data_IF_327539990885
#
_entry.id   IF_327539990885
#
_cell.length_a   1.000
_cell.length_b   1.000
_cell.length_c   1.000
_cell.angle_alpha   90.00
_cell.angle_beta   90.00
_cell.angle_gamma   90.00
#
_symmetry.space_group_name_H-M   'P 1'
#
loop_
_entity.id
_entity.type
_entity.pdbx_description
1 polymer ?
#
# COMPACT_ATOMS: atom_id res chain seq x y z
N UNK A 1 6.23 -3.42 -11.46
CA UNK A 1 6.47 -3.04 -9.86
C UNK A 1 5.29 -3.63 -9.43
N UNK A 2 3.65 -2.49 -9.72
CA UNK A 2 2.24 -2.59 -9.35
C UNK A 2 2.39 -4.00 -9.50
N UNK A 3 2.01 -4.85 -10.54
CA UNK A 3 1.37 -5.85 -11.14
C UNK A 3 2.31 -7.33 -10.12
N UNK A 4 3.67 -6.71 -9.88
CA UNK A 4 4.21 -8.33 -8.77
C UNK A 4 4.08 -8.00 -7.55
N UNK A 5 3.50 -6.23 -7.26
CA UNK A 5 2.93 -6.57 -5.68
C UNK A 5 1.76 -6.20 -5.71
N UNK A 6 0.99 -6.65 -6.41
CA UNK A 6 -0.63 -7.37 -6.69
C UNK A 6 -0.16 -8.60 -6.41
N UNK A 7 0.49 -9.56 -7.54
CA UNK A 7 0.69 -10.90 -7.12
C UNK A 7 0.84 -11.34 -6.22
N UNK A 8 1.98 -10.56 -5.37
CA UNK A 8 2.79 -10.54 -3.49
C UNK A 8 1.91 -10.82 -2.88
N UNK A 9 0.71 -9.65 -2.73
CA UNK A 9 -0.51 -9.73 -2.00
C UNK A 9 -1.44 -10.45 -2.20
N UNK A 10 -1.61 -10.68 -3.19
CA UNK A 10 -2.94 -11.70 -3.24
C UNK A 10 -2.24 -12.92 -2.58
N UNK A 11 -1.09 -13.42 -3.34
CA UNK A 11 -0.44 -14.75 -3.10
C UNK A 11 -0.65 -14.85 -1.10
N UNK A 12 -0.05 -13.37 -0.74
CA UNK A 12 -0.17 -13.16 0.80
C UNK A 12 -1.36 -13.76 1.58
N UNK A 13 -2.57 -12.73 1.11
CA UNK A 13 -3.58 -12.64 1.23
C UNK A 13 -4.87 -13.99 1.18
N UNK A 14 -4.29 -14.92 0.16
CA UNK A 14 -4.59 -16.32 0.12
C UNK A 14 -3.99 -17.11 0.91
N UNK A 15 -2.67 -17.73 1.05
CA UNK A 15 -2.12 -18.58 1.13
C UNK A 15 -1.52 -18.64 2.88
N UNK A 16 -1.76 -17.31 3.41
CA UNK A 16 -1.71 -17.66 4.83
C UNK A 16 -2.90 -17.79 5.64
N UNK A 17 -3.08 -19.37 6.41
CA UNK A 17 -4.30 -19.67 7.10
C UNK A 17 -4.10 -20.08 8.57
N UNK A 18 -5.35 -19.88 9.20
CA UNK A 18 -5.45 -19.80 10.76
C UNK A 18 -5.44 -21.38 10.72
N UNK A 19 -5.76 -21.81 12.57
CA UNK A 19 -5.21 -23.22 13.02
C UNK A 19 -7.06 -23.96 11.94
N UNK A 20 -7.88 -22.99 12.10
CA UNK A 20 -9.04 -23.63 11.31
C UNK A 20 -9.02 -24.16 9.86
N UNK A 21 -7.57 -23.85 9.65
CA UNK A 21 -7.68 -24.02 7.84
C UNK A 21 -8.26 -23.11 7.14
N UNK A 22 -9.25 -21.63 7.50
CA UNK A 22 -9.74 -20.50 7.20
C UNK A 22 -8.33 -19.52 7.18
N UNK A 23 -8.85 -18.66 5.92
CA UNK A 23 -7.80 -17.10 5.71
C UNK A 23 -7.63 -16.83 7.39
N UNK A 24 -6.58 -16.38 7.12
CA UNK A 24 -5.80 -15.82 8.68
C UNK A 24 -6.30 -13.99 8.15
N UNK A 25 -6.00 -13.73 7.23
CA UNK A 25 -5.82 -12.44 6.87
C UNK A 25 -6.79 -11.80 6.26
N UNK A 26 -7.43 -10.68 7.24
CA UNK A 26 -8.65 -9.84 7.16
C UNK A 26 -8.21 -8.85 5.90
N UNK A 27 -6.86 -8.29 6.09
CA UNK A 27 -6.20 -7.34 4.66
C UNK A 27 -4.73 -7.45 5.15
N UNK A 28 -4.56 -7.25 3.45
CA UNK A 28 -2.77 -6.76 3.34
C UNK A 28 -2.69 -5.95 2.63
N UNK A 29 -1.53 -5.19 2.76
CA UNK A 29 -1.13 -4.01 2.22
C UNK A 29 0.29 -4.08 1.86
N UNK A 30 0.65 -3.80 0.30
CA UNK A 30 1.58 -3.67 0.19
C UNK A 30 2.43 -1.92 -0.14
N UNK A 31 3.42 -2.04 1.09
CA UNK A 31 3.90 -0.27 0.56
C UNK A 31 5.51 -0.83 0.22
N UNK A 32 6.09 0.74 -0.49
CA UNK A 32 6.94 1.06 -0.40
C UNK A 32 7.62 2.14 -0.07
N UNK A 33 8.91 1.85 0.71
CA UNK A 33 9.57 3.18 0.86
C UNK A 33 10.55 4.11 -0.06
N UNK A 34 9.88 5.42 -0.39
CA UNK A 34 10.42 5.45 -1.05
C UNK A 34 10.42 7.72 -0.35
N UNK A 35 11.60 8.30 -1.45
CA UNK A 35 11.38 9.58 -1.16
C UNK A 35 10.78 10.13 -1.50
N UNK A 36 10.29 11.66 -0.99
CA UNK A 36 9.30 12.57 -1.37
C UNK A 36 9.76 12.85 -2.75
N UNK A 37 10.59 13.58 -3.10
CA UNK A 37 11.30 13.86 -4.15
C UNK A 37 11.10 12.92 -5.48
N UNK A 38 10.78 12.00 -5.05
CA UNK A 38 10.96 10.60 -6.66
C UNK A 38 9.46 9.86 -6.59
N UNK A 39 8.27 11.07 -5.47
CA UNK A 39 6.93 10.59 -6.01
C UNK A 39 6.63 11.03 -7.55
N UNK A 40 5.85 10.35 -7.85
CA UNK A 40 4.76 10.88 -9.38
C UNK A 40 4.05 12.07 -8.78
N UNK A 41 4.05 13.09 -9.41
CA UNK A 41 3.54 14.60 -8.76
C UNK A 41 2.41 14.87 -8.27
N UNK A 42 1.58 13.92 -8.70
CA UNK A 42 -0.12 13.40 -8.02
C UNK A 42 0.09 12.91 -6.84
N UNK A 43 1.25 12.24 -6.25
CA UNK A 43 1.26 11.62 -4.75
C UNK A 43 2.24 12.57 -4.12
N UNK A 44 3.19 13.54 -4.37
CA UNK A 44 3.81 14.44 -3.98
C UNK A 44 2.20 15.79 -3.41
N UNK A 45 1.51 16.07 -4.32
CA UNK A 45 0.42 17.14 -4.00
C UNK A 45 -0.24 16.37 -3.35
N UNK A 46 -0.77 15.27 -2.83
CA UNK A 46 -1.88 14.47 -1.85
C UNK A 46 -0.70 14.90 -0.68
N UNK A 47 1.01 14.42 -0.79
CA UNK A 47 1.39 14.85 0.91
C UNK A 47 1.50 16.47 0.84
N UNK A 48 1.21 17.42 0.44
CA UNK A 48 1.39 18.47 0.65
C UNK A 48 0.30 19.22 0.97
N UNK A 49 -0.67 18.60 0.31
CA UNK A 49 -2.74 19.03 0.95
C UNK A 49 -2.81 18.22 1.90
N UNK A 50 -2.35 17.15 2.51
CA UNK A 50 -2.32 16.94 4.15
C UNK A 50 -1.40 17.57 4.99
N UNK A 51 -0.19 17.85 4.53
CA UNK A 51 0.54 18.52 5.79
C UNK A 51 0.90 20.44 5.56
N UNK A 52 -0.06 20.29 4.57
CA UNK A 52 -0.24 22.10 4.21
C UNK A 52 1.20 22.41 4.12
N UNK A 53 2.10 22.22 3.60
CA UNK A 53 3.80 22.23 3.13
C UNK A 53 4.25 21.03 2.79
N UNK A 54 5.05 21.43 1.58
CA UNK A 54 5.53 20.07 1.01
C UNK A 54 7.01 20.20 1.97
N UNK A 55 7.04 18.44 2.10
CA UNK A 55 7.94 17.81 3.12
C UNK A 55 9.07 18.07 2.48
N UNK A 56 10.43 17.66 3.16
CA UNK A 56 11.32 17.49 2.69
C UNK A 56 11.72 16.27 1.95
N UNK A 57 12.35 16.40 0.27
CA UNK A 57 12.94 15.92 -0.54
C UNK A 57 12.84 14.43 0.07
N UNK A 58 13.68 14.32 1.16
CA UNK A 58 14.14 12.92 1.14
C UNK A 58 13.40 12.44 2.42
N UNK A 59 12.41 13.06 2.78
CA UNK A 59 11.07 12.58 3.72
C UNK A 59 10.72 11.40 3.15
N UNK A 60 10.49 9.77 4.33
CA UNK A 60 10.60 8.88 3.58
C UNK A 60 8.78 8.80 3.44
N UNK A 61 8.32 8.58 1.72
CA UNK A 61 6.52 8.02 2.08
C UNK A 61 6.48 6.19 1.75
N UNK A 62 5.48 6.13 1.91
CA UNK A 62 5.14 4.80 1.64
C UNK A 62 3.66 4.37 0.62
N UNK A 63 4.13 4.92 -0.26
CA UNK A 63 2.91 4.86 -1.36
C UNK A 63 2.29 3.46 -1.24
N UNK A 64 1.18 2.92 -1.43
CA UNK A 64 0.53 1.71 -1.33
C UNK A 64 0.83 1.22 -2.72
N UNK A 65 1.29 0.15 -2.79
CA UNK A 65 1.37 -0.57 -4.73
C UNK A 65 0.24 -1.45 -4.77
N UNK A 66 -0.41 -2.27 -3.34
CA UNK A 66 -1.50 -3.12 -3.37
C UNK A 66 -2.07 -3.37 -2.43
N UNK A 67 -3.09 -3.74 -2.24
CA UNK A 67 -4.03 -3.95 -1.48
C UNK A 67 -4.92 -4.74 -1.72
N UNK A 68 -5.24 -6.24 -0.26
CA UNK A 68 -6.39 -6.96 -1.15
C UNK A 68 -6.78 -7.13 0.66
N UNK A 69 -8.45 -7.45 0.47
CA UNK A 69 -8.94 -7.47 2.18
C UNK A 69 -10.69 -7.78 1.74
N UNK A 70 -11.13 -8.56 3.22
CA UNK A 70 -12.37 -8.75 2.25
C UNK A 70 -13.34 -7.93 2.22
N UNK A 71 -13.44 -6.50 2.52
CA UNK A 71 -14.00 -5.42 2.48
C UNK A 71 -13.94 -5.00 0.85
N UNK A 72 -14.97 -4.92 0.10
CA UNK A 72 -14.78 -4.22 -1.03
C UNK A 72 -13.98 -2.54 -0.59
N UNK A 73 -14.66 -2.02 -0.10
CA UNK A 73 -13.73 -0.33 0.34
C UNK A 73 -12.18 -0.28 0.47
N UNK A 74 -11.59 -1.35 0.80
CA UNK A 74 -10.51 -1.48 1.39
C UNK A 74 -9.29 -2.07 0.11
N UNK A 75 -10.01 -2.45 -0.66
CA UNK A 75 -9.37 -2.68 -2.12
C UNK A 75 -9.11 -1.78 -2.74
N UNK A 76 -9.70 -0.04 -2.62
CA UNK A 76 -8.79 1.11 -3.14
C UNK A 76 -8.65 1.81 -1.87
N UNK A 77 -8.20 1.84 -1.06
CA UNK A 77 -8.30 2.86 0.12
C UNK A 77 -6.96 2.35 0.86
#
# INVERSE_FOLDING_TARGET
MKDEANKIGSYLYENISDSSGGNANALVRFYKTHPYNRLDQGLQGFAQGILGSAPSDETNCLPMLATNGDNDDWKFR
#
